data_IF_036003842650
#
_entry.id   IF_036003842650
#
_cell.length_a   1.000
_cell.length_b   1.000
_cell.length_c   1.000
_cell.angle_alpha   90.00
_cell.angle_beta   90.00
_cell.angle_gamma   90.00
#
_symmetry.space_group_name_H-M   'P 1'
#
loop_
_entity.id
_entity.type
_entity.pdbx_description
1 polymer ?
#
# COMPACT_ATOMS: atom_id res chain seq x y z
N UNK A 1 -40.04 -1.21 -24.67
CA UNK A 1 -40.30 0.24 -25.00
C UNK A 1 -39.38 1.33 -25.59
N UNK A 2 -39.42 1.93 -26.63
CA UNK A 2 -38.49 2.96 -27.13
C UNK A 2 -38.72 3.97 -26.69
N UNK A 3 -37.48 4.22 -25.91
CA UNK A 3 -36.89 5.78 -25.61
C UNK A 3 -36.77 6.63 -26.25
N UNK A 4 -37.83 7.48 -26.65
CA UNK A 4 -37.66 8.70 -28.13
C UNK A 4 -36.86 10.15 -26.96
N UNK A 5 -35.80 10.17 -26.74
CA UNK A 5 -35.46 11.66 -26.24
C UNK A 5 -35.12 12.83 -27.54
N UNK A 6 -36.32 13.75 -26.93
CA UNK A 6 -35.83 14.94 -28.58
C UNK A 6 -35.23 15.81 -27.40
N UNK A 7 -33.68 16.37 -27.44
CA UNK A 7 -32.77 17.16 -26.78
C UNK A 7 -33.41 18.78 -27.02
N UNK A 8 -33.73 19.69 -25.89
CA UNK A 8 -34.12 20.47 -26.13
C UNK A 8 -33.08 21.32 -26.78
N UNK A 9 -32.99 22.05 -28.40
CA UNK A 9 -32.43 22.49 -28.87
C UNK A 9 -32.46 24.15 -28.81
N UNK A 10 -31.76 24.45 -27.47
CA UNK A 10 -31.67 25.77 -27.74
C UNK A 10 -31.67 26.62 -26.36
N UNK A 11 -30.55 25.21 -25.05
CA UNK A 11 -30.20 25.85 -23.95
C UNK A 11 -28.61 25.92 -24.81
N UNK A 12 -28.08 27.08 -24.09
CA UNK A 12 -26.17 26.71 -24.43
C UNK A 12 -25.87 25.83 -22.91
N UNK A 13 -24.95 24.70 -23.64
CA UNK A 13 -24.27 23.94 -22.51
C UNK A 13 -23.54 25.13 -22.28
N UNK A 14 -23.12 25.93 -20.78
CA UNK A 14 -22.26 26.55 -20.18
C UNK A 14 -21.20 25.91 -19.96
N UNK A 15 -20.08 26.53 -20.90
CA UNK A 15 -19.33 25.51 -21.17
C UNK A 15 -18.19 25.65 -19.95
N UNK A 16 -18.06 26.90 -18.85
CA UNK A 16 -17.53 26.83 -17.68
C UNK A 16 -18.11 26.03 -16.24
N UNK A 17 -18.03 24.79 -16.44
CA UNK A 17 -18.19 23.76 -15.30
C UNK A 17 -17.01 23.65 -14.82
N UNK A 18 -17.00 24.55 -13.20
CA UNK A 18 -16.13 24.99 -12.06
C UNK A 18 -15.37 23.14 -11.64
N UNK A 19 -14.36 23.31 -11.59
CA UNK A 19 -13.33 22.28 -11.31
C UNK A 19 -14.13 21.78 -10.03
N UNK A 20 -14.46 20.33 -9.97
CA UNK A 20 -15.15 19.31 -9.10
C UNK A 20 -14.19 18.47 -8.53
N UNK A 21 -14.16 18.23 -7.37
CA UNK A 21 -13.47 17.40 -6.86
C UNK A 21 -13.45 15.71 -7.49
N UNK A 22 -12.53 14.99 -7.83
CA UNK A 22 -13.18 13.24 -8.25
C UNK A 22 -14.03 13.05 -7.23
N UNK A 23 -14.12 13.43 -6.45
CA UNK A 23 -15.45 12.30 -5.33
C UNK A 23 -16.61 13.00 -5.26
N UNK A 24 -16.66 14.58 -5.93
CA UNK A 24 -18.56 15.06 -6.30
C UNK A 24 -18.73 14.22 -7.54
N UNK A 25 -17.73 14.03 -8.42
CA UNK A 25 -17.66 13.51 -9.77
C UNK A 25 -18.20 12.22 -9.87
N UNK A 26 -17.39 11.81 -8.91
CA UNK A 26 -17.86 9.62 -8.85
C UNK A 26 -18.98 9.54 -8.31
N UNK A 27 -19.45 10.27 -7.35
CA UNK A 27 -20.74 10.81 -6.42
C UNK A 27 -21.88 10.90 -7.62
N UNK A 28 -21.98 11.75 -8.40
CA UNK A 28 -22.64 12.43 -9.35
C UNK A 28 -23.00 11.00 -10.38
N UNK A 29 -21.63 10.73 -11.09
CA UNK A 29 -21.66 9.11 -12.22
C UNK A 29 -22.22 7.83 -11.60
N UNK A 30 -22.13 7.96 -10.20
CA UNK A 30 -23.33 6.34 -9.75
C UNK A 30 -23.91 6.90 -9.60
N UNK A 31 -24.55 7.67 -9.11
CA UNK A 31 -26.29 8.12 -9.06
C UNK A 31 -26.90 8.55 -10.60
N UNK A 32 -26.36 8.76 -11.42
CA UNK A 32 -26.53 8.18 -12.73
C UNK A 32 -26.00 6.76 -13.14
N UNK A 33 -25.51 6.17 -12.75
CA UNK A 33 -25.71 4.98 -13.08
C UNK A 33 -26.69 3.92 -12.28
N UNK A 34 -26.74 4.21 -11.24
CA UNK A 34 -27.81 3.66 -10.79
C UNK A 34 -29.02 3.54 -11.38
N UNK A 35 -29.21 4.91 -11.60
CA UNK A 35 -30.18 5.58 -12.39
C UNK A 35 -31.04 4.85 -13.82
N UNK A 36 -29.82 4.51 -14.03
CA UNK A 36 -29.55 3.53 -15.63
C UNK A 36 -29.69 2.15 -14.79
N UNK A 37 -29.58 1.46 -14.22
CA UNK A 37 -29.39 0.16 -13.73
C UNK A 37 -30.89 -0.37 -13.31
N UNK A 38 -32.35 0.73 -12.89
CA UNK A 38 -33.25 0.69 -12.39
C UNK A 38 -33.74 0.40 -13.67
N UNK A 39 -33.52 1.03 -14.88
CA UNK A 39 -33.94 0.91 -16.33
C UNK A 39 -33.40 -0.51 -17.07
N UNK A 40 -32.82 -0.96 -16.91
CA UNK A 40 -32.05 -2.18 -17.07
C UNK A 40 -30.27 -2.49 -17.71
N UNK A 41 -29.62 -1.41 -16.81
CA UNK A 41 -28.38 -1.40 -16.95
C UNK A 41 -27.72 -2.68 -16.35
N UNK A 42 -27.05 -3.63 -16.48
CA UNK A 42 -26.29 -4.73 -15.77
C UNK A 42 -24.41 -3.46 -15.18
N UNK A 43 -24.78 -4.32 -13.95
CA UNK A 43 -23.76 -3.10 -13.00
C UNK A 43 -22.77 -4.18 -12.01
N UNK A 44 -22.80 -5.60 -13.10
CA UNK A 44 -22.10 -6.75 -11.97
C UNK A 44 -20.66 -6.52 -12.83
N UNK A 45 -19.89 -6.10 -11.38
CA UNK A 45 -18.30 -5.63 -11.85
C UNK A 45 -17.59 -6.98 -11.99
N UNK A 46 -17.03 -6.68 -12.89
CA UNK A 46 -15.88 -7.58 -13.60
C UNK A 46 -14.22 -7.38 -12.92
N UNK A 47 -13.52 -8.48 -13.28
CA UNK A 47 -12.18 -8.12 -12.45
C UNK A 47 -11.22 -6.80 -12.86
N UNK A 48 -11.34 -6.60 -14.09
CA UNK A 48 -10.97 -5.56 -15.07
C UNK A 48 -11.52 -4.51 -14.31
N UNK A 49 -12.82 -4.05 -13.94
CA UNK A 49 -13.46 -3.00 -13.45
C UNK A 49 -12.87 -2.78 -11.69
N UNK A 50 -12.55 -3.99 -11.30
CA UNK A 50 -11.85 -3.55 -9.91
C UNK A 50 -10.23 -3.36 -9.72
N UNK A 51 -9.88 -3.76 -11.04
CA UNK A 51 -7.80 -3.11 -11.14
C UNK A 51 -8.04 -1.61 -11.29
N UNK A 52 -9.02 -1.22 -12.16
CA UNK A 52 -9.42 0.20 -12.39
C UNK A 52 -9.63 1.20 -11.37
N UNK A 53 -10.51 0.63 -10.98
CA UNK A 53 -11.11 1.33 -9.54
C UNK A 53 -10.38 1.34 -8.41
N UNK A 54 -9.34 0.45 -8.36
CA UNK A 54 -8.30 0.51 -7.24
C UNK A 54 -7.43 1.37 -7.62
N UNK A 55 -6.59 1.48 -9.22
CA UNK A 55 -5.48 2.40 -9.19
C UNK A 55 -6.20 4.05 -9.81
N UNK A 56 -7.60 3.75 -9.61
CA UNK A 56 -7.84 5.65 -9.53
C UNK A 56 -7.90 6.05 -7.82
N UNK A 57 -8.42 4.89 -7.24
CA UNK A 57 -8.43 5.28 -5.79
C UNK A 57 -7.08 5.82 -5.10
N UNK A 58 -5.96 4.19 -5.09
CA UNK A 58 -4.65 4.61 -5.33
C UNK A 58 -4.24 6.15 -5.70
N UNK A 59 -3.81 6.28 -6.81
CA UNK A 59 -3.65 7.61 -7.80
C UNK A 59 -4.12 8.97 -6.87
N UNK A 60 -6.00 8.91 -6.35
CA UNK A 60 -6.26 9.92 -5.73
C UNK A 60 -5.60 10.17 -4.72
N UNK A 61 -5.29 8.68 -3.67
CA UNK A 61 -5.00 8.63 -2.58
C UNK A 61 -3.51 9.65 -2.58
N UNK A 62 -2.41 9.53 -3.57
CA UNK A 62 -1.48 10.04 -3.73
C UNK A 62 -1.48 11.49 -4.09
N UNK A 63 -2.24 11.79 -5.05
CA UNK A 63 -2.66 13.21 -5.15
C UNK A 63 -3.90 13.67 -5.79
N UNK A 64 -4.72 13.85 -4.93
CA UNK A 64 -6.47 14.34 -5.24
C UNK A 64 -6.23 15.40 -6.13
N UNK A 65 -5.58 16.59 -6.10
CA UNK A 65 -5.78 17.72 -6.83
C UNK A 65 -5.46 17.02 -8.61
N UNK A 66 -4.37 16.46 -8.74
CA UNK A 66 -3.93 16.04 -9.97
C UNK A 66 -4.46 14.71 -10.25
N UNK A 67 -4.80 13.94 -9.64
CA UNK A 67 -6.22 12.98 -10.20
C UNK A 67 -7.48 13.55 -11.14
N UNK A 68 -7.79 14.48 -9.78
CA UNK A 68 -9.09 15.11 -10.32
C UNK A 68 -9.01 15.84 -11.61
N UNK A 69 -8.01 16.49 -11.72
CA UNK A 69 -7.58 17.02 -13.56
C UNK A 69 -7.39 16.18 -13.91
N UNK A 70 -6.65 15.18 -14.10
CA UNK A 70 -6.26 14.11 -15.13
C UNK A 70 -8.01 12.89 -15.70
N UNK A 71 -8.36 12.82 -14.48
CA UNK A 71 -9.97 11.95 -14.85
C UNK A 71 -11.11 13.48 -15.23
N UNK A 72 -10.97 13.88 -16.35
CA UNK A 72 -11.65 14.93 -16.79
C UNK A 72 -12.69 13.62 -17.22
N UNK A 73 -14.16 14.72 -17.46
CA UNK A 73 -15.21 14.08 -17.66
C UNK A 73 -14.75 13.24 -19.20
N UNK A 74 -14.26 13.53 -19.92
CA UNK A 74 -13.98 12.34 -21.42
C UNK A 74 -12.79 11.63 -20.83
N UNK A 75 -12.27 11.75 -19.95
CA UNK A 75 -11.94 10.31 -19.50
C UNK A 75 -12.65 9.11 -18.84
N UNK A 76 -13.94 9.62 -17.76
CA UNK A 76 -14.42 8.79 -17.58
C UNK A 76 -15.66 8.41 -17.98
N UNK A 77 -15.85 9.07 -19.28
CA UNK A 77 -17.00 8.52 -19.79
C UNK A 77 -16.30 7.35 -21.26
N UNK A 78 -15.54 7.08 -20.75
CA UNK A 78 -14.31 5.53 -21.28
C UNK A 78 -14.66 4.42 -20.41
N UNK A 79 -15.02 4.84 -19.06
CA UNK A 79 -14.72 3.78 -17.98
C UNK A 79 -16.71 3.34 -17.81
N UNK A 80 -15.92 2.21 -17.52
CA UNK A 80 -17.42 1.00 -17.49
C UNK A 80 -18.43 1.64 -16.01
N UNK A 81 -19.48 2.01 -16.14
CA UNK A 81 -20.34 2.19 -15.42
C UNK A 81 -20.60 1.52 -14.04
N UNK A 82 -19.87 0.25 -14.26
CA UNK A 82 -19.07 -0.61 -12.52
C UNK A 82 -17.79 -0.27 -12.38
N UNK A 83 -17.11 0.31 -13.17
CA UNK A 83 -16.12 0.94 -12.54
C UNK A 83 -15.79 2.11 -11.84
N UNK A 84 -17.09 3.03 -12.25
CA UNK A 84 -17.55 3.96 -11.78
C UNK A 84 -18.25 3.82 -10.29
N UNK A 85 -18.78 2.86 -10.28
CA UNK A 85 -19.82 2.88 -8.91
C UNK A 85 -18.92 2.30 -7.85
N UNK A 86 -17.78 1.37 -8.18
CA UNK A 86 -17.04 0.54 -7.63
C UNK A 86 -15.63 2.36 -7.02
N UNK A 87 -15.46 2.78 -7.91
CA UNK A 87 -14.69 4.01 -7.37
C UNK A 87 -15.18 4.74 -6.69
N UNK A 88 -16.27 4.90 -6.72
CA UNK A 88 -17.23 5.56 -5.81
C UNK A 88 -17.00 5.17 -4.28
N UNK A 89 -17.54 3.84 -3.86
CA UNK A 89 -17.58 3.18 -2.97
C UNK A 89 -16.18 3.57 -2.08
N UNK A 90 -15.03 2.74 -2.83
CA UNK A 90 -13.96 3.11 -2.61
C UNK A 90 -13.24 3.97 -2.02
N UNK A 91 -13.61 5.52 -2.75
CA UNK A 91 -13.04 6.56 -2.50
C UNK A 91 -14.50 7.04 -0.81
N UNK A 92 -15.47 6.53 -1.06
CA UNK A 92 -16.63 6.83 0.30
C UNK A 92 -15.93 6.43 1.59
N UNK A 93 -15.28 5.28 1.39
CA UNK A 93 -14.46 4.47 2.55
C UNK A 93 -13.36 4.78 2.72
N UNK A 94 -12.51 5.21 2.06
CA UNK A 94 -10.92 5.25 2.18
C UNK A 94 -10.60 6.57 1.41
N UNK A 95 -11.61 7.80 0.50
CA UNK A 95 -11.12 8.96 0.83
C UNK A 95 -11.29 9.99 1.83
N UNK A 96 -11.28 9.16 2.80
CA UNK A 96 -10.98 10.14 4.15
C UNK A 96 -9.71 10.31 4.08
N UNK A 97 -8.88 11.52 3.99
CA UNK A 97 -7.40 11.66 4.28
C UNK A 97 -7.49 10.84 5.66
N UNK A 98 -6.89 9.54 5.44
CA UNK A 98 -6.11 9.14 6.34
C UNK A 98 -5.13 9.73 7.53
N UNK A 99 -5.92 10.43 8.51
CA UNK A 99 -5.65 11.46 9.42
C UNK A 99 -4.02 12.05 9.44
N UNK A 100 -3.88 13.26 9.09
CA UNK A 100 -2.59 13.92 8.63
C UNK A 100 -2.00 13.96 10.30
N UNK A 101 -2.69 13.61 11.54
CA UNK A 101 -2.41 14.19 13.39
C UNK A 101 -2.99 12.67 13.51
N UNK A 102 -1.85 12.18 14.57
CA UNK A 102 -1.85 11.02 15.67
C UNK A 102 -2.85 11.26 16.30
N UNK A 103 -3.32 12.21 16.69
CA UNK A 103 -3.89 12.76 18.16
C UNK A 103 -5.27 12.53 17.53
N UNK A 104 -5.54 12.58 16.33
CA UNK A 104 -6.78 12.25 15.49
C UNK A 104 -7.16 10.97 15.28
N UNK A 105 -5.80 10.06 15.22
CA UNK A 105 -5.96 8.82 14.62
C UNK A 105 -6.45 7.70 16.34
N UNK A 106 -5.67 8.55 17.02
CA UNK A 106 -5.87 7.72 18.66
C UNK A 106 -7.22 8.40 19.58
N UNK A 107 -7.78 9.22 18.64
CA UNK A 107 -9.41 9.81 19.13
C UNK A 107 -10.15 8.58 18.22
N UNK A 108 -9.68 8.06 17.55
CA UNK A 108 -10.56 7.24 16.47
C UNK A 108 -10.57 5.99 16.81
N UNK A 109 -9.21 5.56 17.09
CA UNK A 109 -9.11 4.30 17.89
C UNK A 109 -10.08 4.08 18.88
N UNK A 110 -9.44 4.89 19.78
CA UNK A 110 -10.13 4.89 21.09
C UNK A 110 -12.12 5.11 20.71
N UNK A 111 -12.57 5.85 20.05
CA UNK A 111 -13.98 5.89 19.84
C UNK A 111 -14.32 4.38 19.13
N UNK A 112 -13.73 3.78 18.23
CA UNK A 112 -13.96 2.69 17.74
C UNK A 112 -13.82 1.52 19.19
N UNK A 113 -12.61 1.42 20.19
CA UNK A 113 -12.75 0.32 20.91
C UNK A 113 -13.76 0.61 21.79
N UNK A 114 -14.12 1.92 22.14
CA UNK A 114 -15.40 1.97 23.10
C UNK A 114 -16.82 1.07 22.43
N UNK A 115 -16.54 1.40 21.15
CA UNK A 115 -17.84 0.54 20.66
C UNK A 115 -17.60 -0.84 20.67
N UNK A 116 -16.63 -1.23 20.08
CA UNK A 116 -16.12 -3.02 20.36
C UNK A 116 -16.25 -3.49 21.57
N UNK A 117 -16.63 -2.79 22.66
CA UNK A 117 -16.48 -3.09 23.98
C UNK A 117 -17.77 -3.39 24.28
N UNK A 118 -18.71 -3.09 23.57
CA UNK A 118 -20.49 -3.50 23.85
C UNK A 118 -20.44 -4.44 23.19
N UNK A 119 -19.87 -5.08 22.19
CA UNK A 119 -20.06 -5.88 21.33
C UNK A 119 -20.63 -7.89 22.02
N UNK A 120 -21.38 -8.05 22.15
CA UNK A 120 -21.89 -9.37 22.26
C UNK A 120 -20.88 -10.27 22.70
N UNK A 121 -19.93 -11.03 21.35
CA UNK A 121 -19.08 -11.57 21.66
C UNK A 121 -17.74 -11.03 23.32
N UNK A 122 -17.84 -12.25 24.19
CA UNK A 122 -17.22 -11.49 25.35
C UNK A 122 -15.11 -11.75 24.85
N UNK A 123 -15.04 -12.28 24.18
CA UNK A 123 -13.88 -12.23 23.98
C UNK A 123 -13.48 -11.11 23.21
N UNK A 124 -13.89 -10.41 22.14
CA UNK A 124 -13.82 -9.21 21.45
C UNK A 124 -14.03 -8.08 22.62
N UNK A 125 -15.34 -8.00 23.47
CA UNK A 125 -15.08 -7.03 24.40
C UNK A 125 -14.04 -7.09 25.58
N UNK A 126 -13.61 -8.51 26.06
CA UNK A 126 -12.15 -8.26 26.95
C UNK A 126 -11.09 -7.52 26.30
N UNK A 127 -10.83 -8.04 25.05
CA UNK A 127 -9.92 -7.38 23.96
C UNK A 127 -9.88 -5.95 24.06
N UNK A 128 -10.71 -5.45 23.69
CA UNK A 128 -11.01 -4.33 23.54
C UNK A 128 -10.89 -2.92 24.96
N UNK A 129 -11.46 -3.73 26.15
CA UNK A 129 -10.89 -3.51 27.16
C UNK A 129 -9.88 -3.18 27.07
N UNK A 130 -8.82 -4.13 26.88
CA UNK A 130 -7.51 -4.30 27.32
C UNK A 130 -6.42 -3.68 26.97
N UNK A 131 -7.44 -3.10 25.66
CA UNK A 131 -6.48 -2.12 24.51
C UNK A 131 -6.80 -1.07 24.55
N UNK A 132 -8.01 -0.35 25.16
CA UNK A 132 -8.44 0.86 25.56
C UNK A 132 -7.22 1.49 26.92
N UNK A 133 -7.54 0.07 27.78
CA UNK A 133 -6.14 0.55 28.94
C UNK A 133 -4.60 0.49 29.06
N UNK A 134 -4.26 0.17 27.22
CA UNK A 134 -2.99 -0.22 26.91
C UNK A 134 -2.63 1.08 26.29
N UNK A 135 -3.73 1.93 25.59
CA UNK A 135 -3.42 3.10 24.61
C UNK A 135 -3.86 4.49 25.27
N UNK A 136 -4.35 4.46 26.40
CA UNK A 136 -4.22 5.69 26.93
C UNK A 136 -3.72 5.95 28.55
N UNK A 137 -3.06 7.74 28.60
CA UNK A 137 -2.41 7.86 30.02
C UNK A 137 -3.49 7.28 31.25
N UNK A 138 -4.52 6.40 31.10
CA UNK A 138 -4.84 5.77 32.71
C UNK A 138 -3.22 4.70 33.14
N UNK A 139 -2.78 4.60 32.54
CA UNK A 139 -2.01 3.44 32.79
C UNK A 139 -2.07 2.68 33.81
N UNK A 140 -3.27 1.64 33.27
CA UNK A 140 -4.02 0.59 34.21
C UNK A 140 -3.25 -0.61 34.21
N UNK A 141 -2.91 -0.70 33.35
CA UNK A 141 -1.64 -2.21 33.09
C UNK A 141 -0.15 -1.75 33.36
N UNK A 142 0.47 -2.71 33.78
CA UNK A 142 2.29 -2.57 33.79
C UNK A 142 2.81 -3.23 33.14
N UNK A 143 3.50 -2.97 31.94
CA UNK A 143 4.09 -4.43 31.41
C UNK A 143 5.39 -4.47 32.17
N UNK A 144 5.95 -5.80 32.37
CA UNK A 144 7.27 -5.64 32.99
C UNK A 144 7.99 -6.07 32.38
N UNK A 145 8.90 -5.11 31.41
CA UNK A 145 9.95 -5.16 30.97
C UNK A 145 11.49 -5.71 31.44
N UNK A 146 11.85 -6.68 31.22
CA UNK A 146 13.27 -7.13 31.93
C UNK A 146 14.22 -7.06 30.66
N UNK A 147 15.05 -5.70 31.48
CA UNK A 147 16.12 -5.98 29.75
C UNK A 147 17.42 -5.79 30.66
N UNK A 148 18.02 -7.05 30.34
CA UNK A 148 19.03 -7.84 30.43
C UNK A 148 20.02 -7.04 29.71
N UNK A 149 20.98 -6.04 31.14
CA UNK A 149 22.18 -5.48 29.90
C UNK A 149 23.51 -6.19 30.42
N UNK A 150 24.16 -7.12 28.82
CA UNK A 150 24.79 -8.12 29.50
C UNK A 150 26.27 -7.44 28.56
N UNK A 151 26.89 -6.87 29.70
CA UNK A 151 28.28 -6.57 29.81
C UNK A 151 29.02 -7.21 29.15
N UNK A 152 29.44 -7.41 27.66
CA UNK A 152 29.99 -8.13 26.72
C UNK A 152 31.28 -7.68 27.73
N UNK A 153 32.87 -8.73 27.80
CA UNK A 153 34.05 -8.35 28.39
C UNK A 153 34.59 -7.99 27.32
N UNK A 154 36.27 -7.26 27.15
CA UNK A 154 36.64 -6.85 26.28
C UNK A 154 37.08 -8.49 25.62
N UNK A 155 37.54 -9.53 26.22
CA UNK A 155 38.39 -10.66 25.89
C UNK A 155 37.01 -11.49 25.49
N UNK A 156 35.78 -11.18 25.41
CA UNK A 156 34.74 -11.64 24.66
C UNK A 156 34.23 -11.13 23.53
N UNK A 157 34.58 -10.16 22.95
CA UNK A 157 34.87 -9.47 21.70
C UNK A 157 35.88 -9.38 21.43
N UNK A 158 36.63 -9.64 22.01
CA UNK A 158 38.14 -10.56 20.85
C UNK A 158 38.14 -11.90 20.36
N UNK A 159 36.89 -12.55 21.26
CA UNK A 159 36.93 -14.03 20.70
C UNK A 159 36.09 -14.00 19.61
N UNK A 160 34.91 -13.54 19.98
CA UNK A 160 34.20 -13.27 18.81
C UNK A 160 34.73 -12.42 17.84
N UNK A 161 35.48 -11.59 17.77
CA UNK A 161 35.74 -10.96 16.72
C UNK A 161 37.02 -12.49 15.64
N UNK A 162 38.11 -12.77 16.86
CA UNK A 162 38.53 -13.87 16.03
C UNK A 162 37.68 -14.84 15.44
N UNK A 163 36.85 -15.45 15.96
CA UNK A 163 35.99 -16.40 15.21
C UNK A 163 34.92 -16.04 14.06
N UNK A 164 34.94 -14.54 13.74
CA UNK A 164 34.11 -14.61 12.85
C UNK A 164 35.55 -13.78 11.73
N UNK A 165 36.89 -13.79 11.89
CA UNK A 165 38.04 -13.68 11.07
C UNK A 165 38.25 -14.70 10.85
N UNK A 166 38.25 -15.49 11.77
CA UNK A 166 39.04 -16.96 10.81
C UNK A 166 37.40 -17.64 10.17
N UNK A 167 36.40 -17.20 10.16
CA UNK A 167 35.68 -17.50 9.41
C UNK A 167 35.54 -16.98 7.44
N UNK A 168 36.37 -15.62 8.05
CA UNK A 168 36.51 -15.19 6.35
C UNK A 168 38.11 -15.60 5.62
N UNK A 169 38.45 -15.75 6.60
CA UNK A 169 40.29 -16.47 6.36
C UNK A 169 39.94 -17.67 6.14
N UNK A 170 39.34 -18.25 6.51
CA UNK A 170 39.33 -20.12 6.12
C UNK A 170 37.88 -20.25 6.18
N UNK A 171 36.92 -19.75 5.12
CA UNK A 171 35.56 -20.14 5.07
C UNK A 171 35.23 -21.45 5.02
N UNK A 172 34.55 -21.69 5.43
CA UNK A 172 33.77 -22.69 5.86
C UNK A 172 33.39 -23.68 4.82
N UNK A 173 33.54 -24.77 4.11
CA UNK A 173 33.33 -25.21 2.72
C UNK A 173 31.86 -25.08 2.75
N UNK A 174 30.86 -24.76 3.03
CA UNK A 174 29.52 -24.56 3.13
C UNK A 174 29.03 -23.38 2.39
N UNK A 175 29.78 -22.26 2.61
CA UNK A 175 29.83 -21.16 1.27
C UNK A 175 30.37 -21.32 0.30
N UNK A 176 30.77 -22.58 -0.44
CA UNK A 176 31.33 -22.59 -1.24
C UNK A 176 29.85 -23.85 -2.04
N UNK A 177 28.90 -24.36 -1.55
CA UNK A 177 28.50 -24.88 -1.84
C UNK A 177 27.58 -24.63 -2.85
N UNK A 178 26.90 -24.92 -3.62
CA UNK A 178 26.04 -24.08 -4.96
C UNK A 178 24.41 -24.34 -4.24
N UNK A 179 23.69 -23.19 -4.27
CA UNK A 179 22.57 -22.94 -3.72
C UNK A 179 21.66 -23.84 -4.46
N UNK A 180 21.27 -25.23 -3.84
CA UNK A 180 20.44 -25.65 -4.83
C UNK A 180 18.91 -25.63 -4.93
N UNK A 181 18.64 -24.90 -5.96
CA UNK A 181 17.00 -24.80 -5.44
C UNK A 181 16.27 -25.57 -6.69
N UNK A 182 15.14 -26.33 -6.59
CA UNK A 182 14.81 -26.80 -7.23
C UNK A 182 15.74 -28.00 -8.39
N UNK A 183 16.56 -28.27 -7.54
CA UNK A 183 17.92 -29.15 -8.86
C UNK A 183 18.47 -28.45 -9.60
N UNK A 184 18.64 -27.52 -9.62
CA UNK A 184 19.63 -26.75 -10.75
C UNK A 184 20.74 -25.84 -10.08
N UNK A 185 21.71 -25.69 -10.39
CA UNK A 185 22.57 -24.87 -10.02
C UNK A 185 22.88 -23.88 -10.44
N UNK A 186 22.52 -22.82 -9.61
CA UNK A 186 22.56 -21.44 -9.80
C UNK A 186 23.48 -21.10 -10.11
N UNK A 187 24.46 -20.71 -11.04
CA UNK A 187 25.96 -19.63 -11.16
C UNK A 187 25.27 -18.14 -10.56
N UNK A 188 26.11 -17.55 -9.27
CA UNK A 188 25.11 -16.61 -8.62
C UNK A 188 25.72 -15.10 -9.22
N UNK A 189 27.29 -15.50 -9.47
CA UNK A 189 28.26 -14.44 -10.05
C UNK A 189 27.80 -13.96 -11.65
N UNK A 190 27.44 -14.88 -12.40
CA UNK A 190 26.91 -14.36 -13.52
C UNK A 190 25.40 -13.98 -14.06
N UNK A 191 25.00 -14.26 -12.98
CA UNK A 191 23.33 -13.77 -12.85
C UNK A 191 23.49 -12.13 -11.94
N UNK A 192 24.66 -11.85 -11.26
CA UNK A 192 24.65 -10.38 -10.54
C UNK A 192 25.85 -10.13 -11.89
N UNK A 193 26.11 -10.23 -12.78
CA UNK A 193 27.06 -9.50 -13.95
C UNK A 193 28.22 -8.50 -13.73
N UNK A 194 28.74 -9.59 -12.86
CA UNK A 194 30.52 -9.40 -12.42
C UNK A 194 31.40 -10.16 -13.26
N UNK A 195 31.80 -9.32 -14.30
CA UNK A 195 32.63 -10.40 -14.99
C UNK A 195 34.11 -9.81 -14.58
N UNK A 196 34.97 -11.17 -14.79
CA UNK A 196 36.17 -11.28 -13.97
C UNK A 196 37.20 -10.27 -15.01
N UNK A 197 37.47 -9.00 -13.77
CA UNK A 197 38.93 -8.34 -14.15
C UNK A 197 39.75 -9.54 -14.23
N UNK A 198 40.43 -9.85 -15.50
CA UNK A 198 41.76 -10.36 -15.73
C UNK A 198 43.17 -9.47 -15.36
N UNK A 199 43.72 -9.72 -14.65
CA UNK A 199 44.85 -8.94 -14.21
C UNK A 199 45.70 -8.38 -15.68
N UNK A 200 46.08 -7.21 -15.63
CA UNK A 200 46.83 -6.35 -16.98
C UNK A 200 48.13 -7.15 -16.48
N UNK A 201 49.09 -7.62 -17.28
CA UNK A 201 50.43 -7.92 -16.87
C UNK A 201 51.64 -6.61 -17.43
N UNK A 202 51.71 -6.32 -16.43
CA UNK A 202 52.41 -4.80 -16.35
C UNK A 202 54.30 -5.67 -17.35
N UNK A 203 54.00 -4.71 -18.83
CA UNK A 203 55.09 -4.68 -19.28
C UNK A 203 56.35 -4.30 -18.85
N UNK A 204 57.02 -4.78 -18.56
CA UNK A 204 58.69 -4.75 -17.89
C UNK A 204 59.77 -4.17 -19.51
N UNK A 205 59.94 -2.70 -18.76
CA UNK A 205 60.28 -1.83 -19.75
C UNK A 205 62.34 -2.67 -19.61
N UNK A 206 63.02 -2.81 -20.68
CA UNK A 206 64.01 -3.31 -20.49
C UNK A 206 64.60 -2.18 -21.13
N UNK A 207 65.46 -1.60 -19.55
CA UNK A 207 66.32 -0.70 -19.77
C UNK A 207 67.68 -1.18 -20.17
N UNK A 208 68.27 -0.51 -21.66
CA UNK A 208 69.87 -0.38 -22.22
C UNK A 208 70.39 0.52 -21.69
#
# INVERSE_FOLDING_TARGET
MTVMLQPEVGIPISADMPYLDLKVRAEAACNTALLLAEHGLDITPNKEDKDVAAGIAIDYAENPEKTSKTLSVTRSSKLTPASLVLTNSILQEFGQSVAESATQIRHLVTNKLLLESENPDPRVRIRALELLGKISDVSLFAEKSEVTITHQSTDDLRAKLRQKLEKLVNPPEELGAPIVFEGEVIDIDAELGLKEVKPEVDEEYDDE
#
